data_IF_859602763862
#
_entry.id   IF_859602763862
#
_cell.length_a   1.000
_cell.length_b   1.000
_cell.length_c   1.000
_cell.angle_alpha   90.00
_cell.angle_beta   90.00
_cell.angle_gamma   90.00
#
_symmetry.space_group_name_H-M   'P 1'
#
loop_
_entity.id
_entity.type
_entity.pdbx_description
1 polymer ?
#
# COMPACT_ATOMS: atom_id res chain seq x y z
N UNK A 1 -0.80 -21.54 -5.69
CA UNK A 1 -1.18 -21.31 -4.40
C UNK A 1 0.42 -20.13 -4.15
N UNK A 2 -0.24 -19.30 -3.94
CA UNK A 2 0.57 -18.15 -3.75
C UNK A 2 0.19 -18.04 -1.99
N UNK A 3 1.94 -18.36 -1.56
CA UNK A 3 1.96 -18.14 0.03
C UNK A 3 1.68 -17.35 0.76
N UNK A 4 0.32 -17.00 1.31
CA UNK A 4 1.25 -16.80 2.41
C UNK A 4 1.63 -16.85 3.14
N UNK A 5 3.32 -16.21 3.36
CA UNK A 5 4.53 -16.57 4.38
C UNK A 5 4.57 -16.18 5.25
N UNK A 6 3.71 -17.21 6.20
CA UNK A 6 3.82 -16.77 7.37
C UNK A 6 5.30 -16.86 7.58
N UNK A 7 6.04 -15.75 8.54
CA UNK A 7 7.25 -15.72 8.64
C UNK A 7 7.71 -16.48 9.80
N UNK A 8 8.61 -17.78 9.23
CA UNK A 8 9.20 -18.80 10.15
C UNK A 8 9.62 -17.56 11.15
N UNK A 9 9.74 -17.97 12.55
CA UNK A 9 10.51 -17.33 13.56
C UNK A 9 11.62 -17.63 13.39
N UNK A 10 12.50 -18.41 13.16
CA UNK A 10 13.65 -18.37 12.99
C UNK A 10 14.16 -18.02 11.72
N UNK A 11 13.77 -17.31 11.35
CA UNK A 11 14.28 -16.27 9.83
C UNK A 11 13.81 -14.87 10.09
N UNK A 12 14.49 -13.91 10.72
CA UNK A 12 13.87 -12.91 10.74
C UNK A 12 13.77 -12.43 9.51
N UNK A 13 12.37 -11.44 9.15
CA UNK A 13 12.73 -10.76 7.59
C UNK A 13 14.09 -10.03 7.54
N UNK A 14 14.51 -10.18 6.47
CA UNK A 14 15.98 -9.36 6.00
C UNK A 14 15.64 -7.73 5.52
N UNK A 15 14.17 -7.79 5.65
CA UNK A 15 13.91 -5.96 5.72
C UNK A 15 12.99 -5.75 6.84
N UNK A 16 13.07 -6.12 7.96
CA UNK A 16 12.52 -5.30 9.35
C UNK A 16 13.37 -3.96 9.59
N UNK A 17 14.08 -3.95 9.55
CA UNK A 17 15.11 -2.89 9.31
C UNK A 17 14.83 -1.49 8.46
N UNK A 18 14.40 -2.38 7.17
CA UNK A 18 14.07 -0.85 6.21
C UNK A 18 12.76 0.32 6.72
N UNK A 19 12.92 1.32 6.83
CA UNK A 19 11.96 2.32 6.46
C UNK A 19 10.89 2.13 5.93
N UNK A 20 10.10 1.83 6.72
CA UNK A 20 8.32 1.89 6.44
C UNK A 20 8.30 2.03 4.97
N UNK A 21 8.29 1.20 4.12
CA UNK A 21 8.73 1.66 2.33
C UNK A 21 6.87 1.68 1.78
N UNK A 22 6.66 2.76 0.93
CA UNK A 22 5.58 3.51 0.54
C UNK A 22 5.17 1.96 0.48
N UNK A 23 3.69 1.10 0.20
CA UNK A 23 2.57 2.43 0.76
C UNK A 23 2.66 2.12 2.33
N UNK A 24 3.54 1.01 3.17
CA UNK A 24 3.15 1.24 4.37
C UNK A 24 3.16 2.45 5.26
N UNK A 25 3.90 3.17 5.02
CA UNK A 25 4.19 4.68 5.64
C UNK A 25 2.82 5.58 6.11
N UNK A 26 2.15 4.90 4.87
CA UNK A 26 0.79 6.11 4.86
C UNK A 26 -0.18 5.32 4.88
N UNK A 27 -0.34 4.11 5.07
CA UNK A 27 -1.92 3.03 5.36
C UNK A 27 -1.22 2.36 6.34
N UNK A 28 -2.43 2.75 7.51
CA UNK A 28 -1.97 1.64 8.83
C UNK A 28 -2.83 0.51 8.15
N UNK A 29 -4.19 0.49 7.69
CA UNK A 29 -5.34 -1.03 7.50
C UNK A 29 -4.80 -1.29 6.47
N UNK A 30 -4.09 -3.17 7.40
CA UNK A 30 -3.75 -3.93 6.47
C UNK A 30 -4.29 -4.26 5.20
N UNK A 31 -5.75 -4.20 5.11
CA UNK A 31 -6.90 -4.84 3.78
C UNK A 31 -6.29 -3.40 2.85
N UNK A 32 -6.00 -2.22 3.29
CA UNK A 32 -6.12 -0.71 2.08
C UNK A 32 -4.47 -1.16 1.67
N UNK A 33 -3.62 -1.62 2.34
CA UNK A 33 -1.66 -2.24 2.01
C UNK A 33 -1.89 -2.87 0.85
N UNK A 34 -2.86 -4.11 1.61
CA UNK A 34 -2.82 -5.29 0.62
C UNK A 34 -3.37 -4.72 -0.80
N UNK A 35 -4.37 -4.34 -0.73
CA UNK A 35 -5.09 -3.99 -1.79
C UNK A 35 -4.29 -2.37 -2.90
N UNK A 36 -3.26 -1.93 -2.18
CA UNK A 36 -2.62 -1.11 -3.25
C UNK A 36 -1.34 -1.74 -3.99
N UNK A 37 -0.77 -2.93 -2.82
CA UNK A 37 0.27 -3.48 -3.23
C UNK A 37 0.13 -4.49 -4.31
N UNK A 38 -1.24 -5.43 -4.68
CA UNK A 38 -1.81 -5.82 -5.35
C UNK A 38 -1.99 -5.49 -6.70
N UNK A 39 -2.58 -3.83 -6.14
CA UNK A 39 -2.84 -2.75 -7.69
C UNK A 39 -1.49 -2.74 -8.22
N UNK A 40 -0.55 -2.13 -7.77
CA UNK A 40 0.60 -1.83 -7.68
C UNK A 40 1.60 -2.82 -8.83
N UNK A 41 1.70 -4.01 -8.14
CA UNK A 41 1.80 -4.99 -8.89
C UNK A 41 1.33 -5.13 -10.17
N UNK A 42 -0.17 -4.91 -10.66
CA UNK A 42 -0.71 -5.63 -11.43
C UNK A 42 -1.00 -4.67 -12.42
N UNK A 43 -0.48 -3.30 -12.26
CA UNK A 43 0.04 -2.14 -13.18
C UNK A 43 1.41 -2.52 -13.70
N UNK A 44 2.26 -2.87 -12.71
CA UNK A 44 3.71 -3.36 -13.04
C UNK A 44 3.53 -4.32 -13.92
N UNK A 45 2.86 -5.38 -13.86
CA UNK A 45 2.73 -6.11 -15.13
C UNK A 45 1.62 -6.16 -16.07
N UNK A 46 1.41 -5.02 -15.81
CA UNK A 46 0.05 -4.93 -17.13
C UNK A 46 -1.17 -6.23 -17.22
N UNK A 47 -1.29 -6.47 -15.69
CA UNK A 47 -2.06 -7.01 -15.37
C UNK A 47 -3.67 -6.39 -15.01
N UNK A 48 -4.71 -7.28 -15.72
CA UNK A 48 -6.38 -6.29 -15.10
C UNK A 48 -6.02 -6.89 -13.45
N UNK A 49 -6.25 -5.52 -12.85
CA UNK A 49 -6.73 -6.10 -11.27
C UNK A 49 -7.89 -6.71 -11.08
N UNK A 50 -8.82 -6.73 -11.71
CA UNK A 50 -10.20 -7.00 -11.75
C UNK A 50 -9.73 -8.52 -11.60
N UNK A 51 -9.48 -8.48 -13.07
CA UNK A 51 -8.86 -10.45 -13.08
C UNK A 51 -8.05 -11.12 -12.14
N UNK A 52 -6.86 -10.17 -11.69
CA UNK A 52 -6.11 -10.42 -10.51
C UNK A 52 -6.99 -11.18 -9.12
N UNK A 53 -7.86 -10.18 -8.61
CA UNK A 53 -8.91 -10.29 -8.05
C UNK A 53 -9.43 -11.79 -7.89
N UNK A 54 -10.00 -12.00 -8.98
CA UNK A 54 -10.88 -13.02 -9.24
C UNK A 54 -10.26 -14.26 -9.50
N UNK A 55 -8.96 -14.66 -9.94
CA UNK A 55 -7.78 -15.71 -9.67
C UNK A 55 -7.53 -15.51 -8.49
N UNK A 56 -7.47 -14.78 -6.98
CA UNK A 56 -6.88 -14.76 -6.15
C UNK A 56 -8.37 -14.82 -5.10
N UNK A 57 -9.48 -15.20 -5.60
CA UNK A 57 -10.61 -15.34 -4.85
C UNK A 57 -10.92 -13.96 -3.96
N UNK A 58 -10.64 -12.57 -4.32
CA UNK A 58 -10.82 -11.65 -4.00
C UNK A 58 -12.35 -10.87 -4.48
N UNK A 59 -13.17 -10.66 -3.39
CA UNK A 59 -13.88 -9.55 -4.24
C UNK A 59 -13.37 -8.22 -4.67
N UNK A 60 -13.62 -8.24 -5.73
CA UNK A 60 -13.18 -6.87 -6.42
C UNK A 60 -13.88 -5.66 -6.19
N UNK A 61 -15.17 -5.33 -5.59
CA UNK A 61 -15.83 -4.40 -4.99
C UNK A 61 -15.19 -4.20 -3.79
N UNK A 62 -14.50 -4.76 -3.07
CA UNK A 62 -14.13 -4.43 -1.72
C UNK A 62 -12.56 -4.08 -1.80
N UNK A 63 -12.33 -5.15 -2.53
CA UNK A 63 -10.26 -4.32 -2.84
C UNK A 63 -9.97 -3.22 -3.53
N UNK A 64 -11.46 -2.59 -4.77
CA UNK A 64 -11.42 -1.26 -5.12
C UNK A 64 -11.89 -0.47 -4.10
N UNK A 65 -12.61 -0.57 -3.47
CA UNK A 65 -12.79 0.30 -1.96
C UNK A 65 -11.53 0.40 -1.18
N UNK A 66 -11.13 -0.61 -0.77
CA UNK A 66 -9.63 -0.73 0.09
C UNK A 66 -8.64 0.19 -0.65
N UNK A 67 -8.33 -0.29 -2.08
CA UNK A 67 -7.59 0.44 -2.71
C UNK A 67 -8.25 1.82 -2.88
N UNK A 68 -9.10 2.28 -3.07
CA UNK A 68 -9.39 3.69 -3.17
C UNK A 68 -9.35 4.89 -1.82
N UNK A 69 -9.74 4.38 -0.23
CA UNK A 69 -9.45 4.71 0.61
C UNK A 69 -8.10 5.05 1.20
N UNK A 70 -7.22 3.97 0.45
CA UNK A 70 -5.83 4.24 0.77
C UNK A 70 -5.20 5.11 0.15
N UNK A 71 -5.14 4.88 -1.66
CA UNK A 71 -5.05 6.18 -2.10
C UNK A 71 -5.04 7.72 -1.81
N UNK A 72 -6.55 7.66 -1.37
CA UNK A 72 -7.08 9.16 -1.04
C UNK A 72 -6.05 9.36 0.42
N UNK A 73 -6.30 8.57 1.19
CA UNK A 73 -5.19 8.35 2.88
C UNK A 73 -3.73 8.92 2.31
N UNK A 74 -3.50 8.46 1.00
CA UNK A 74 -1.39 8.40 0.59
C UNK A 74 -1.60 10.04 0.05
N UNK A 75 -3.17 10.37 -0.49
CA UNK A 75 -2.91 11.98 -1.01
C UNK A 75 -2.92 13.11 -0.39
N UNK A 76 -3.88 12.39 0.75
CA UNK A 76 -4.15 13.73 1.72
C UNK A 76 -2.97 13.85 2.34
N UNK A 77 -1.90 12.76 3.00
CA UNK A 77 -1.15 12.95 3.99
C UNK A 77 0.54 13.76 3.20
N UNK A 78 0.14 13.30 1.45
CA UNK A 78 1.61 13.80 1.21
C UNK A 78 0.95 15.61 0.86
N UNK A 79 -0.17 15.66 0.58
CA UNK A 79 -0.41 17.34 0.60
C UNK A 79 -0.49 17.85 1.89
N UNK A 80 -0.49 17.24 3.07
CA UNK A 80 -0.33 17.83 4.48
C UNK A 80 1.57 17.88 4.71
N UNK A 81 2.58 17.31 4.06
CA UNK A 81 3.76 17.02 4.83
C UNK A 81 4.17 18.45 3.57
N UNK A 82 3.95 18.83 2.16
CA UNK A 82 3.89 19.67 1.59
C UNK A 82 3.73 20.99 1.78
N UNK A 83 2.57 21.30 2.87
CA UNK A 83 2.12 22.33 3.08
C UNK A 83 2.78 22.34 4.33
N UNK A 84 3.25 21.56 5.40
CA UNK A 84 3.99 21.80 6.51
C UNK A 84 5.41 22.50 6.30
N UNK A 85 5.95 21.69 4.66
CA UNK A 85 7.38 22.48 4.27
C UNK A 85 6.80 23.81 3.76
N UNK A 86 5.87 24.00 3.16
CA UNK A 86 5.82 25.43 2.92
C UNK A 86 5.71 26.80 3.56
N UNK A 87 4.75 26.47 4.68
CA UNK A 87 4.78 27.13 6.21
C UNK A 87 6.25 27.31 6.74
N UNK A 88 7.21 26.13 6.97
CA UNK A 88 8.34 25.91 7.55
C UNK A 88 9.61 26.90 6.81
N UNK A 89 8.82 27.04 5.54
CA UNK A 89 9.62 28.38 4.55
C UNK A 89 9.77 29.60 4.40
N UNK A 90 8.66 30.15 4.89
CA UNK A 90 8.11 30.93 4.97
C UNK A 90 7.95 31.98 6.29
N UNK A 91 8.70 31.14 7.03
CA UNK A 91 9.36 31.68 8.67
C UNK A 91 10.72 31.93 8.83
N UNK A 92 11.91 32.35 7.84
CA UNK A 92 12.85 32.22 7.59
C UNK A 92 13.15 33.60 6.90
#
# INVERSE_FOLDING_TARGET
>A
MIMAQQADRRFPNPWHDKPLRWPDRFVEDPDHRRAVKLWVWCEAKGESFRDVCGRRGLPYTSALRHRQAAMQRITMLLNLERSLERDSNLVV
#
